data_IF_822119249295
#
_entry.id   IF_822119249295
#
_cell.length_a   1.000
_cell.length_b   1.000
_cell.length_c   1.000
_cell.angle_alpha   90.00
_cell.angle_beta   90.00
_cell.angle_gamma   90.00
#
_symmetry.space_group_name_H-M   'P 1'
#
loop_
_entity.id
_entity.type
_entity.pdbx_description
1 polymer ?
#
# COMPACT_ATOMS: atom_id res chain seq x y z
N UNK A 1 5.75 -29.33 17.31
CA UNK A 1 5.29 -27.94 18.31
C UNK A 1 5.53 -26.88 17.59
N UNK A 2 6.97 -26.29 17.15
CA UNK A 2 7.19 -25.11 16.57
C UNK A 2 6.62 -24.68 15.39
N UNK A 3 6.14 -25.58 14.70
CA UNK A 3 5.37 -25.03 13.34
C UNK A 3 4.09 -24.72 14.44
N UNK A 4 3.09 -25.21 15.02
CA UNK A 4 1.90 -24.75 15.32
C UNK A 4 1.66 -23.49 16.16
N UNK A 5 3.20 -23.41 17.03
CA UNK A 5 3.19 -22.41 17.84
C UNK A 5 3.15 -20.99 17.14
N UNK A 6 3.92 -21.14 16.52
CA UNK A 6 4.59 -20.28 15.09
C UNK A 6 3.30 -19.58 14.26
N UNK A 7 1.98 -20.32 14.23
CA UNK A 7 0.90 -20.47 13.63
C UNK A 7 0.14 -19.69 14.47
N UNK A 8 0.11 -19.97 15.40
CA UNK A 8 -0.95 -19.58 16.77
C UNK A 8 -0.02 -17.92 17.05
N UNK A 9 1.01 -18.05 17.45
CA UNK A 9 1.69 -16.38 17.55
C UNK A 9 1.19 -15.58 16.27
N UNK A 10 0.98 -15.98 15.26
CA UNK A 10 0.82 -15.36 13.73
C UNK A 10 -0.51 -14.85 13.83
N UNK A 11 -1.82 -15.68 14.08
CA UNK A 11 -2.83 -15.47 14.63
C UNK A 11 -3.25 -14.80 15.96
N UNK A 12 -2.63 -14.96 16.90
CA UNK A 12 -2.78 -13.66 18.17
C UNK A 12 -2.24 -12.39 17.41
N UNK A 13 -1.53 -12.25 16.92
CA UNK A 13 -0.71 -11.10 16.36
C UNK A 13 -1.75 -9.89 15.43
N UNK A 14 -2.10 -11.18 14.57
CA UNK A 14 -3.34 -10.24 13.72
C UNK A 14 -4.55 -10.19 14.58
N UNK A 15 -5.09 -10.85 15.31
CA UNK A 15 -6.13 -10.54 16.09
C UNK A 15 -5.94 -9.08 16.76
N UNK A 16 -4.76 -9.50 17.73
CA UNK A 16 -4.35 -7.74 18.27
C UNK A 16 -4.39 -6.43 17.23
N UNK A 17 -3.73 -6.96 16.34
CA UNK A 17 -3.79 -5.48 15.24
C UNK A 17 -5.10 -5.26 14.81
N UNK A 18 -6.04 -6.40 14.47
CA UNK A 18 -7.48 -6.15 14.08
C UNK A 18 -8.17 -5.46 15.64
N UNK A 19 -7.83 -6.06 16.69
CA UNK A 19 -8.04 -5.40 18.12
C UNK A 19 -7.89 -3.73 17.82
N UNK A 20 -6.56 -3.67 17.97
CA UNK A 20 -6.06 -2.24 17.57
C UNK A 20 -7.03 -0.98 16.97
N UNK A 21 -7.25 -1.70 15.51
CA UNK A 21 -7.73 -1.17 14.50
C UNK A 21 -9.00 -0.68 14.91
N UNK A 22 -9.42 -1.97 15.25
CA UNK A 22 -10.98 -1.99 15.84
C UNK A 22 -11.80 -0.39 16.63
N UNK A 23 -10.95 -0.65 17.81
CA UNK A 23 -10.87 0.46 19.27
C UNK A 23 -9.97 1.17 18.54
N UNK A 24 -9.49 1.36 17.31
CA UNK A 24 -8.95 2.68 16.90
C UNK A 24 -10.00 3.89 16.08
N UNK A 25 -11.10 3.63 15.78
CA UNK A 25 -11.96 4.06 15.11
C UNK A 25 -13.43 4.28 15.35
N UNK A 26 -13.73 5.49 15.35
CA UNK A 26 -15.44 5.83 15.62
C UNK A 26 -16.29 5.11 14.69
N UNK A 27 -16.96 4.05 15.39
CA UNK A 27 -18.27 3.25 15.00
C UNK A 27 -19.04 4.33 14.75
N UNK A 28 -19.54 4.76 15.82
CA UNK A 28 -20.99 6.12 15.69
C UNK A 28 -20.80 7.64 15.46
N UNK A 29 -21.39 8.24 14.68
CA UNK A 29 -21.45 9.80 14.64
C UNK A 29 -21.74 10.35 15.80
N UNK A 30 -20.63 11.39 15.81
CA UNK A 30 -20.67 12.11 16.96
C UNK A 30 -20.35 13.45 16.77
N UNK A 31 -21.36 14.65 17.20
CA UNK A 31 -20.35 15.92 17.57
C UNK A 31 -19.96 15.72 19.11
N UNK A 32 -19.10 16.79 19.00
CA UNK A 32 -18.20 16.89 20.15
C UNK A 32 -18.36 18.71 20.15
N UNK A 33 -18.71 19.31 21.35
CA UNK A 33 -18.90 20.85 21.82
C UNK A 33 -17.54 20.90 22.68
N UNK A 34 -16.88 21.82 21.79
CA UNK A 34 -15.39 22.19 22.58
C UNK A 34 -15.17 23.75 23.33
N UNK A 35 -15.13 23.74 23.99
CA UNK A 35 -14.91 25.30 24.74
C UNK A 35 -13.99 26.00 24.09
N UNK A 36 -13.47 27.19 24.34
CA UNK A 36 -12.60 28.25 23.55
C UNK A 36 -11.40 28.04 24.04
N UNK A 37 -11.13 27.53 25.17
CA UNK A 37 -10.29 26.94 25.60
C UNK A 37 -9.52 25.24 24.98
N UNK A 38 -10.16 24.63 23.99
CA UNK A 38 -9.86 23.61 23.14
C UNK A 38 -10.71 22.49 23.87
N UNK A 39 -11.42 22.36 25.13
CA UNK A 39 -11.67 21.38 25.65
C UNK A 39 -12.90 20.96 25.23
N UNK A 40 -13.33 19.72 25.23
CA UNK A 40 -14.49 18.81 24.79
C UNK A 40 -15.24 19.08 26.07
N UNK A 41 -16.64 19.62 25.96
CA UNK A 41 -17.11 20.00 27.15
C UNK A 41 -18.39 18.97 26.93
N UNK A 42 -18.78 18.25 25.88
CA UNK A 42 -20.10 16.90 25.64
C UNK A 42 -19.69 16.46 24.48
N UNK A 43 -20.01 15.25 24.16
CA UNK A 43 -20.02 14.78 22.85
C UNK A 43 -21.71 14.52 22.97
N UNK A 44 -22.08 14.53 21.57
CA UNK A 44 -23.69 13.60 21.64
C UNK A 44 -23.54 12.71 20.55
N UNK A 45 -23.65 11.56 20.41
CA UNK A 45 -23.54 10.38 19.73
C UNK A 45 -25.48 10.36 18.89
N UNK A 46 -25.35 9.67 17.75
CA UNK A 46 -26.14 10.11 17.27
C UNK A 46 -26.19 9.12 15.47
N UNK A 47 -26.41 9.76 14.81
CA UNK A 47 -26.62 9.82 12.93
C UNK A 47 -26.91 10.76 12.64
N UNK A 48 -25.74 11.23 11.16
CA UNK A 48 -25.88 11.83 10.48
C UNK A 48 -26.38 11.78 9.05
N UNK A 49 -27.61 12.93 8.77
CA UNK A 49 -28.40 12.18 7.29
C UNK A 49 -27.50 13.32 6.58
N UNK A 50 -27.37 12.12 5.45
CA UNK A 50 -27.09 13.30 4.08
C UNK A 50 -25.42 13.54 4.72
N UNK A 51 -24.74 14.68 3.04
CA UNK A 51 -23.60 15.11 3.43
C UNK A 51 -22.83 15.67 4.98
N UNK A 52 -21.58 14.80 5.34
CA UNK A 52 -21.10 15.46 6.51
C UNK A 52 -20.49 16.53 6.81
N UNK A 53 -20.16 16.86 5.50
CA UNK A 53 -18.64 17.93 4.71
C UNK A 53 -19.21 19.85 4.92
N UNK A 54 -20.56 19.38 4.98
CA UNK A 54 -20.97 21.08 4.50
C UNK A 54 -21.11 21.99 5.89
N UNK A 55 -21.43 23.16 5.63
CA UNK A 55 -20.85 24.04 7.32
C UNK A 55 -22.06 23.81 7.99
N UNK A 56 -23.23 22.88 7.23
CA UNK A 56 -24.50 22.50 8.59
C UNK A 56 -24.67 21.05 8.00
N UNK A 57 -25.13 20.26 9.47
CA UNK A 57 -25.12 18.84 8.68
C UNK A 57 -26.57 18.36 10.31
N UNK A 58 -27.44 17.94 9.27
CA UNK A 58 -28.58 17.51 10.03
C UNK A 58 -28.34 16.43 10.90
N UNK A 59 -28.64 16.04 12.01
CA UNK A 59 -28.41 15.41 13.16
C UNK A 59 -29.44 14.45 13.50
N UNK A 60 -29.23 13.39 13.77
CA UNK A 60 -30.48 12.61 14.80
C UNK A 60 -29.82 12.32 16.18
N UNK A 61 -30.22 12.37 17.22
CA UNK A 61 -29.49 12.22 18.63
C UNK A 61 -29.99 11.01 18.97
N UNK A 62 -29.58 9.73 19.61
CA UNK A 62 -29.91 8.51 19.63
C UNK A 62 -30.82 8.49 21.01
N UNK A 63 -31.21 9.46 21.89
CA UNK A 63 -32.31 10.08 22.65
C UNK A 63 -33.43 10.99 22.23
N UNK A 64 -33.88 10.92 20.92
CA UNK A 64 -34.54 12.12 20.35
C UNK A 64 -34.90 11.89 18.71
N UNK A 65 -36.27 11.97 18.51
CA UNK A 65 -36.41 11.45 17.11
C UNK A 65 -36.58 12.89 16.14
N UNK A 66 -36.32 13.61 16.50
CA UNK A 66 -36.50 15.22 15.80
C UNK A 66 -34.88 15.60 14.75
N UNK A 67 -34.28 15.67 13.94
CA UNK A 67 -33.40 16.00 13.42
C UNK A 67 -33.01 17.21 13.70
N UNK A 68 -31.91 17.67 14.17
CA UNK A 68 -31.33 19.46 14.67
C UNK A 68 -30.33 19.25 13.52
N UNK A 69 -30.18 20.62 13.04
CA UNK A 69 -29.39 21.06 12.16
C UNK A 69 -27.45 21.25 13.01
N UNK A 70 -26.98 20.78 12.98
CA UNK A 70 -25.56 21.11 13.86
C UNK A 70 -24.79 21.88 12.64
N UNK A 71 -24.76 23.31 13.09
CA UNK A 71 -23.63 24.10 12.46
C UNK A 71 -22.00 24.07 13.16
N UNK A 72 -21.10 23.89 11.99
CA UNK A 72 -19.59 23.84 12.58
C UNK A 72 -18.83 24.77 12.99
N UNK A 73 -19.87 25.87 12.99
CA UNK A 73 -18.94 27.47 13.02
C UNK A 73 -19.26 27.79 14.36
N UNK A 74 -18.15 28.70 14.69
CA UNK A 74 -18.27 29.41 16.30
C UNK A 74 -19.33 30.16 16.68
N UNK A 75 -20.16 29.48 17.76
CA UNK A 75 -20.79 29.89 18.08
C UNK A 75 -20.78 31.05 18.89
N UNK A 76 -21.79 32.27 19.21
CA UNK A 76 -21.51 33.48 19.90
C UNK A 76 -20.83 33.53 21.33
N UNK A 77 -20.86 32.31 22.07
CA UNK A 77 -20.00 32.32 23.26
C UNK A 77 -18.51 31.94 23.26
N UNK A 78 -18.01 31.64 21.84
CA UNK A 78 -16.80 30.40 21.80
C UNK A 78 -16.81 29.29 21.48
N UNK A 79 -17.82 28.93 22.14
CA UNK A 79 -17.62 27.23 21.47
C UNK A 79 -17.92 26.77 19.82
N UNK A 80 -17.41 25.84 19.88
CA UNK A 80 -17.75 25.15 18.38
C UNK A 80 -17.94 23.66 18.36
N UNK A 81 -18.71 23.62 17.45
CA UNK A 81 -19.25 22.10 17.59
C UNK A 81 -18.70 20.78 16.17
N UNK A 82 -17.95 20.29 16.20
CA UNK A 82 -16.73 19.36 15.49
C UNK A 82 -17.43 18.35 14.70
N UNK A 83 -17.98 18.04 13.80
CA UNK A 83 -18.67 16.55 13.62
C UNK A 83 -17.94 15.45 13.42
N UNK A 84 -17.63 14.06 13.95
CA UNK A 84 -17.23 13.24 14.02
C UNK A 84 -17.69 12.07 13.15
N UNK A 85 -17.96 11.99 12.02
CA UNK A 85 -18.17 10.74 11.22
C UNK A 85 -18.01 9.98 11.40
N UNK A 86 -19.03 8.62 12.04
CA UNK A 86 -18.80 7.05 12.10
C UNK A 86 -17.98 6.27 10.90
N UNK A 87 -17.37 5.58 11.03
CA UNK A 87 -16.92 4.46 9.76
C UNK A 87 -17.87 4.48 8.62
N UNK A 88 -18.67 3.97 8.85
CA UNK A 88 -19.91 3.39 7.95
C UNK A 88 -20.71 4.58 6.93
N UNK A 89 -20.48 6.10 7.64
CA UNK A 89 -21.02 7.01 6.83
C UNK A 89 -20.47 8.04 5.97
N UNK A 90 -18.98 7.43 6.26
CA UNK A 90 -18.30 7.93 4.90
C UNK A 90 -18.65 6.57 3.66
N UNK A 91 -18.83 5.53 3.84
CA UNK A 91 -19.25 4.60 2.71
C UNK A 91 -20.68 5.15 2.16
N UNK A 92 -21.67 5.71 3.36
CA UNK A 92 -22.97 6.00 2.44
C UNK A 92 -22.52 7.32 1.73
N UNK A 93 -22.21 8.38 1.88
CA UNK A 93 -21.56 9.71 1.64
C UNK A 93 -20.68 10.06 0.53
N UNK A 94 -20.37 8.37 -0.31
CA UNK A 94 -19.50 8.35 -0.77
C UNK A 94 -20.06 9.14 -2.09
N UNK A 95 -18.82 9.66 -2.96
CA UNK A 95 -19.04 9.97 -4.09
C UNK A 95 -18.54 9.26 -5.48
N UNK A 96 -19.55 8.65 -5.94
CA UNK A 96 -19.19 7.16 -7.25
C UNK A 96 -18.47 7.93 -8.00
N UNK A 97 -18.27 8.96 -8.40
CA UNK A 97 -17.48 9.52 -9.45
C UNK A 97 -15.78 9.71 -9.24
N UNK A 98 -15.18 9.93 -8.35
CA UNK A 98 -14.25 10.01 -7.64
C UNK A 98 -13.75 8.93 -7.37
N UNK A 99 -14.42 7.76 -6.69
CA UNK A 99 -14.38 6.50 -6.24
C UNK A 99 -14.04 5.59 -7.34
N UNK A 100 -14.80 5.85 -8.72
CA UNK A 100 -14.29 5.36 -9.84
C UNK A 100 -13.14 5.53 -10.90
N UNK A 101 -13.05 6.94 -10.75
CA UNK A 101 -11.50 7.81 -11.45
C UNK A 101 -10.88 6.89 -10.62
N UNK A 102 -10.83 7.30 -9.67
CA UNK A 102 -9.63 6.48 -8.38
C UNK A 102 -9.24 5.08 -8.85
N UNK A 103 -10.42 4.57 -8.90
CA UNK A 103 -10.03 3.02 -8.98
C UNK A 103 -9.58 2.57 -10.60
N UNK A 104 -9.81 3.41 -11.81
CA UNK A 104 -8.96 3.62 -12.48
C UNK A 104 -7.70 3.90 -12.98
N UNK A 105 -7.49 4.92 -12.24
CA UNK A 105 -6.33 4.94 -11.64
C UNK A 105 -5.24 3.83 -11.61
N UNK A 106 -5.82 3.47 -10.21
CA UNK A 106 -4.95 1.69 -9.66
C UNK A 106 -4.91 0.75 -11.05
N UNK A 107 -6.09 0.50 -11.59
CA UNK A 107 -6.27 -0.43 -12.58
C UNK A 107 -4.95 0.29 -13.74
N UNK A 108 -4.90 1.31 -14.48
CA UNK A 108 -3.66 2.18 -14.93
C UNK A 108 -2.55 2.00 -14.57
N UNK A 109 -2.71 2.55 -12.96
CA UNK A 109 -0.85 1.80 -12.32
C UNK A 109 -0.43 -0.01 -12.45
N UNK A 110 -1.39 -0.60 -12.34
CA UNK A 110 -1.46 -1.80 -12.36
C UNK A 110 -0.88 -2.59 -13.90
N UNK A 111 -1.69 -2.13 -14.78
CA UNK A 111 -0.76 -2.37 -16.31
C UNK A 111 0.30 -1.82 -16.70
N UNK A 112 0.61 -0.84 -15.77
CA UNK A 112 2.25 -0.03 -15.92
C UNK A 112 3.24 -1.09 -15.70
N UNK A 113 2.85 -1.46 -14.28
CA UNK A 113 3.33 -2.12 -13.36
C UNK A 113 3.75 -3.42 -13.57
N UNK A 114 2.84 -3.94 -14.93
CA UNK A 114 3.19 -5.27 -15.48
C UNK A 114 3.96 -5.17 -16.21
N UNK A 115 3.52 -4.36 -17.27
CA UNK A 115 4.07 -3.67 -18.69
C UNK A 115 5.71 -4.23 -17.87
N UNK A 116 6.40 -3.10 -17.01
CA UNK A 116 7.61 -2.91 -16.84
C UNK A 116 8.04 -4.99 -16.55
N UNK A 117 7.29 -5.67 -15.64
CA UNK A 117 7.35 -7.17 -15.69
C UNK A 117 8.06 -7.63 -16.49
N UNK A 118 7.13 -7.42 -17.81
CA UNK A 118 7.00 -8.08 -18.98
C UNK A 118 8.53 -7.76 -19.63
N UNK A 119 8.67 -6.12 -19.78
CA UNK A 119 10.32 -5.87 -20.15
C UNK A 119 11.10 -6.55 -19.66
N UNK A 120 11.25 -6.80 -18.28
CA UNK A 120 12.08 -7.54 -17.88
C UNK A 120 12.06 -9.29 -18.11
N UNK A 121 10.75 -9.37 -18.73
CA UNK A 121 10.81 -11.06 -19.01
C UNK A 121 11.37 -11.20 -20.46
N UNK A 122 11.34 -9.69 -21.40
CA UNK A 122 11.92 -9.86 -22.53
C UNK A 122 13.43 -9.44 -22.30
N UNK A 123 13.93 -8.70 -21.42
CA UNK A 123 15.43 -8.27 -21.44
C UNK A 123 16.60 -9.62 -20.97
N UNK A 124 15.76 -11.19 -20.34
CA UNK A 124 15.82 -12.36 -20.01
C UNK A 124 15.60 -12.63 -21.57
N UNK A 125 15.49 -12.64 -22.52
CA UNK A 125 15.26 -13.69 -23.69
C UNK A 125 14.12 -14.64 -23.44
N UNK A 126 13.21 -14.50 -22.51
CA UNK A 126 11.92 -15.02 -22.55
C UNK A 126 10.79 -14.30 -23.48
N UNK A 127 10.55 -15.74 -24.15
CA UNK A 127 9.69 -15.67 -25.13
C UNK A 127 8.29 -15.36 -25.21
N UNK A 128 7.91 -14.25 -23.72
CA UNK A 128 6.42 -14.15 -23.49
C UNK A 128 5.68 -13.24 -23.90
N UNK A 129 4.64 -13.58 -24.54
CA UNK A 129 3.35 -12.58 -25.10
C UNK A 129 3.13 -11.70 -24.38
N UNK A 130 3.00 -10.34 -24.26
CA UNK A 130 2.41 -9.10 -23.62
C UNK A 130 0.93 -9.77 -22.36
N UNK A 131 0.19 -9.89 -23.45
CA UNK A 131 -0.98 -10.64 -22.90
C UNK A 131 -0.73 -11.72 -21.59
N UNK A 132 0.09 -12.61 -22.10
CA UNK A 132 0.26 -13.51 -21.62
C UNK A 132 0.99 -13.49 -19.77
N UNK A 133 1.94 -12.33 -19.97
CA UNK A 133 2.73 -11.72 -18.97
C UNK A 133 1.54 -11.13 -18.18
N UNK A 134 0.70 -10.17 -18.29
CA UNK A 134 -0.51 -9.46 -17.55
C UNK A 134 -1.50 -10.72 -17.50
N UNK A 135 -1.98 -11.68 -17.79
CA UNK A 135 -2.50 -12.87 -17.50
C UNK A 135 -1.96 -13.25 -16.05
N UNK A 136 -0.57 -14.02 -15.89
CA UNK A 136 0.12 -14.34 -14.78
C UNK A 136 0.35 -12.98 -13.52
N UNK A 137 0.71 -11.99 -13.88
CA UNK A 137 0.58 -10.88 -12.83
C UNK A 137 -1.10 -10.71 -12.10
N UNK A 138 -1.93 -10.54 -12.76
CA UNK A 138 -2.99 -10.72 -12.38
C UNK A 138 -3.61 -12.09 -11.61
N UNK A 139 -3.06 -13.01 -12.70
CA UNK A 139 -3.03 -14.67 -11.17
C UNK A 139 -2.64 -14.12 -10.19
N UNK A 140 -0.81 -13.37 -10.49
CA UNK A 140 -0.27 -13.34 -8.92
C UNK A 140 -1.11 -12.44 -8.14
N UNK A 141 -1.65 -11.46 -8.84
CA UNK A 141 -2.10 -10.49 -7.85
C UNK A 141 -3.28 -10.62 -6.98
N UNK A 142 -4.39 -11.56 -7.59
CA UNK A 142 -5.59 -12.45 -7.38
C UNK A 142 -5.01 -13.26 -5.73
N UNK A 143 -3.69 -14.19 -6.07
CA UNK A 143 -2.91 -14.78 -4.91
C UNK A 143 -2.47 -13.98 -3.59
N UNK A 144 -1.89 -12.90 -4.10
CA UNK A 144 -1.81 -12.31 -3.04
C UNK A 144 -3.14 -11.33 -2.34
N UNK A 145 -4.14 -11.49 -2.67
CA UNK A 145 -5.41 -10.96 -1.76
C UNK A 145 -6.33 -12.17 -0.79
N UNK A 146 -5.44 -13.48 -1.32
CA UNK A 146 -5.91 -14.92 -0.66
C UNK A 146 -5.07 -15.75 0.39
N UNK A 147 -4.07 -15.54 -0.20
CA UNK A 147 -3.32 -16.67 0.61
C UNK A 147 -2.47 -15.58 1.56
N UNK A 148 -2.18 -16.41 3.13
CA UNK A 148 -1.60 -15.76 3.80
C UNK A 148 -0.10 -15.36 3.22
N UNK A 149 0.59 -14.09 3.36
CA UNK A 149 1.81 -13.23 3.44
C UNK A 149 1.60 -12.76 1.86
N UNK A 150 2.12 -11.95 1.92
CA UNK A 150 2.01 -10.50 1.15
C UNK A 150 2.50 -10.69 -0.59
N UNK A 151 4.08 -11.96 0.29
CA UNK A 151 4.78 -12.52 -1.01
C UNK A 151 3.74 -13.80 -1.53
N UNK A 152 2.83 -14.60 -1.46
CA UNK A 152 2.25 -15.16 -1.83
C UNK A 152 1.72 -15.52 -3.27
N UNK A 153 1.49 -14.38 -3.81
CA UNK A 153 0.89 -13.90 -5.26
C UNK A 153 2.13 -14.48 -5.67
N UNK A 154 3.44 -13.62 -5.85
CA UNK A 154 4.46 -13.62 -6.11
C UNK A 154 5.18 -14.86 -6.57
N UNK A 155 5.21 -15.67 -5.76
CA UNK A 155 5.39 -17.06 -5.72
C UNK A 155 5.04 -18.05 -6.78
N UNK A 156 3.25 -17.63 -6.68
CA UNK A 156 2.19 -17.92 -7.78
C UNK A 156 2.74 -17.89 -8.93
N UNK A 157 2.71 -15.91 -9.85
CA UNK A 157 3.51 -15.81 -10.52
C UNK A 157 4.78 -15.91 -11.27
N UNK A 158 5.55 -16.68 -9.73
CA UNK A 158 7.05 -17.19 -10.86
C UNK A 158 6.86 -18.44 -10.95
N UNK A 159 5.98 -19.49 -10.24
CA UNK A 159 6.10 -20.92 -10.86
C UNK A 159 4.67 -20.64 -11.82
N UNK A 160 4.28 -20.01 -12.29
CA UNK A 160 2.89 -20.07 -13.44
C UNK A 160 4.00 -19.62 -14.49
N UNK A 161 5.01 -18.55 -14.42
CA UNK A 161 6.20 -18.47 -15.63
C UNK A 161 7.35 -19.36 -15.86
N UNK A 162 7.43 -19.82 -14.91
CA UNK A 162 8.47 -21.08 -14.94
C UNK A 162 8.13 -22.46 -15.32
N UNK A 163 6.56 -22.70 -15.24
CA UNK A 163 6.02 -23.49 -15.69
C UNK A 163 6.18 -23.27 -17.24
N UNK A 164 5.92 -22.06 -17.68
CA UNK A 164 5.41 -21.57 -18.60
C UNK A 164 6.94 -21.79 -19.74
N UNK A 165 7.93 -21.05 -18.90
CA UNK A 165 9.67 -21.88 -19.84
C UNK A 165 10.20 -22.82 -19.28
N UNK A 166 9.74 -23.88 -19.93
CA UNK A 166 10.09 -25.46 -19.84
C UNK A 166 11.84 -25.68 -19.60
N UNK A 167 12.48 -24.55 -20.13
CA UNK A 167 13.95 -24.74 -19.77
C UNK A 167 14.64 -23.76 -18.97
N UNK A 168 13.94 -22.82 -19.26
CA UNK A 168 14.86 -21.49 -18.27
C UNK A 168 14.15 -20.89 -17.40
N UNK A 169 13.55 -21.84 -16.16
CA UNK A 169 13.16 -21.89 -14.94
C UNK A 169 13.54 -21.02 -14.08
N UNK A 170 14.35 -20.67 -13.83
CA UNK A 170 15.02 -20.34 -12.74
C UNK A 170 15.63 -18.77 -13.23
N UNK A 171 15.41 -18.47 -14.25
CA UNK A 171 15.63 -17.06 -14.72
C UNK A 171 14.36 -16.73 -14.84
N UNK A 172 13.36 -17.28 -15.22
CA UNK A 172 12.04 -17.25 -14.81
C UNK A 172 11.41 -16.60 -13.56
N UNK A 173 12.03 -17.23 -12.78
CA UNK A 173 11.16 -16.73 -11.24
C UNK A 173 12.50 -15.26 -10.71
N UNK A 174 13.71 -15.90 -11.29
CA UNK A 174 14.81 -14.04 -10.85
C UNK A 174 13.93 -12.86 -11.30
N UNK A 175 13.26 -13.02 -12.43
CA UNK A 175 13.11 -11.85 -13.05
C UNK A 175 11.51 -11.36 -12.14
N UNK A 176 10.71 -11.89 -11.14
CA UNK A 176 9.89 -11.97 -10.30
C UNK A 176 10.42 -10.67 -9.25
N UNK A 177 11.68 -11.92 -8.90
CA UNK A 177 12.56 -10.83 -7.40
C UNK A 177 12.94 -9.61 -8.28
N UNK A 178 13.59 -9.72 -9.13
CA UNK A 178 14.31 -8.55 -9.68
C UNK A 178 13.40 -7.67 -9.91
N UNK A 179 11.27 -7.34 -10.34
CA UNK A 179 10.81 -6.62 -10.82
C UNK A 179 10.71 -6.27 -9.02
N UNK A 180 10.60 -6.81 -8.18
CA UNK A 180 9.77 -6.47 -6.86
C UNK A 180 11.02 -5.33 -6.28
N UNK A 181 12.47 -5.85 -6.94
CA UNK A 181 13.37 -4.74 -6.14
C UNK A 181 13.54 -3.07 -6.58
N UNK A 182 13.27 -3.27 -8.39
CA UNK A 182 12.96 -2.41 -9.13
C UNK A 182 11.77 -1.52 -8.48
N UNK A 183 10.55 -2.52 -8.02
CA UNK A 183 9.51 -1.73 -7.69
C UNK A 183 9.59 -1.10 -6.07
N UNK A 184 10.14 -1.99 -5.09
CA UNK A 184 10.79 -1.20 -3.69
C UNK A 184 11.58 -0.14 -4.27
N UNK A 185 12.48 0.05 -4.80
CA UNK A 185 14.24 0.97 -5.27
C UNK A 185 13.12 2.63 -6.01
N UNK A 186 11.99 2.16 -6.81
CA UNK A 186 11.28 3.07 -7.24
C UNK A 186 10.13 3.77 -5.88
N UNK A 187 9.82 3.05 -5.23
CA UNK A 187 8.86 3.23 -4.31
C UNK A 187 9.80 4.42 -3.42
N UNK A 188 11.05 3.87 -2.80
CA UNK A 188 11.94 4.72 -2.20
C UNK A 188 12.18 5.95 -2.75
N UNK A 189 12.43 5.85 -4.27
CA UNK A 189 12.70 7.49 -4.55
C UNK A 189 11.56 8.08 -4.85
N UNK A 190 10.71 8.02 -4.75
CA UNK A 190 9.31 8.66 -4.82
C UNK A 190 9.18 8.88 -2.98
N UNK A 191 9.45 8.49 -2.04
CA UNK A 191 9.29 8.38 -0.98
C UNK A 191 10.73 9.24 -0.65
N UNK A 192 11.60 9.24 -1.40
CA UNK A 192 12.70 10.56 -0.53
C UNK A 192 12.41 11.76 -1.52
N UNK A 193 11.98 11.79 -2.56
CA UNK A 193 11.61 12.93 -3.23
C UNK A 193 10.32 13.74 -2.47
N UNK A 194 9.34 13.04 -1.87
CA UNK A 194 8.64 13.65 -1.46
C UNK A 194 8.73 13.98 0.08
N UNK A 195 9.61 13.80 0.76
CA UNK A 195 9.87 13.27 2.08
C UNK A 195 10.47 15.20 1.91
N UNK A 196 11.30 15.83 0.95
CA UNK A 196 12.30 16.93 1.08
C UNK A 196 10.85 18.09 1.57
N UNK A 197 9.63 17.63 1.34
CA UNK A 197 8.58 18.76 1.23
C UNK A 197 8.22 18.34 2.82
N UNK A 198 8.29 17.90 3.46
CA UNK A 198 7.81 17.16 4.79
C UNK A 198 9.17 16.95 5.71
N UNK A 199 9.97 17.48 5.51
CA UNK A 199 11.51 17.42 6.09
C UNK A 199 11.07 18.30 7.54
N UNK A 200 10.34 19.34 7.45
CA UNK A 200 10.31 20.16 8.67
C UNK A 200 9.42 19.70 9.99
N UNK A 201 8.53 18.76 9.56
CA UNK A 201 7.29 18.13 10.04
C UNK A 201 7.44 17.06 10.77
N UNK A 202 8.40 16.30 9.87
CA UNK A 202 8.83 15.13 10.32
C UNK A 202 10.11 14.30 10.09
N UNK A 203 10.70 14.85 10.50
CA UNK A 203 12.70 14.84 10.37
C UNK A 203 12.94 13.09 10.56
N UNK A 204 12.43 12.63 11.67
CA UNK A 204 12.65 11.22 11.42
C UNK A 204 12.21 10.38 10.73
N UNK A 205 10.81 10.53 9.90
CA UNK A 205 10.40 9.54 9.46
C UNK A 205 11.45 9.99 8.34
N UNK A 206 12.22 11.44 7.92
CA UNK A 206 12.80 11.37 6.31
C UNK A 206 13.74 10.47 6.68
N UNK A 207 14.50 10.49 7.85
CA UNK A 207 15.75 9.90 7.80
C UNK A 207 15.98 8.43 7.99
N UNK A 208 14.50 8.01 8.26
CA UNK A 208 14.67 6.51 8.10
C UNK A 208 13.86 5.97 6.73
N UNK A 209 13.69 6.94 5.77
CA UNK A 209 13.43 6.31 4.02
C UNK A 209 14.59 6.80 3.65
N UNK A 210 15.61 7.98 3.85
CA UNK A 210 16.88 7.82 3.20
C UNK A 210 17.76 6.89 3.80
N UNK A 211 17.60 6.43 4.78
CA UNK A 211 18.42 5.72 5.34
C UNK A 211 18.35 4.15 5.05
N UNK A 212 16.72 3.49 4.56
CA UNK A 212 16.58 2.63 4.00
C UNK A 212 16.86 2.70 2.23
N UNK A 213 17.16 3.82 1.89
CA UNK A 213 17.12 3.96 0.27
C UNK A 213 18.64 3.74 -0.02
N UNK A 214 19.30 4.62 1.13
CA UNK A 214 21.07 4.11 0.79
C UNK A 214 21.17 2.91 0.94
N UNK A 215 20.85 2.14 2.10
CA UNK A 215 21.35 0.59 2.54
C UNK A 215 20.09 -0.13 1.14
N UNK A 216 19.43 -0.18 0.69
CA UNK A 216 18.54 -0.44 -0.35
C UNK A 216 20.17 -0.68 -1.74
N UNK A 217 20.46 0.23 -1.74
CA UNK A 217 21.22 0.89 -3.11
C UNK A 217 22.37 0.44 -2.74
N UNK A 218 23.04 0.48 -1.31
CA UNK A 218 24.54 -0.92 -1.39
C UNK A 218 24.13 -2.06 -1.44
N UNK A 219 23.21 -2.63 -1.00
CA UNK A 219 22.65 -4.04 -1.04
C UNK A 219 23.15 -4.39 -2.85
N UNK A 220 21.96 -3.71 -3.31
CA UNK A 220 21.82 -3.87 -5.29
C UNK A 220 23.05 -3.78 -5.27
N UNK A 221 23.78 -2.70 -4.99
CA UNK A 221 25.38 -2.75 -5.73
C UNK A 221 26.25 -3.70 -5.52
N UNK A 222 26.16 -4.25 -4.27
CA UNK A 222 27.15 -5.51 -3.65
C UNK A 222 26.37 -6.73 -4.81
N UNK A 223 25.09 -6.88 -4.76
CA UNK A 223 24.39 -8.40 -5.74
C UNK A 223 24.94 -7.67 -7.08
N UNK A 224 25.40 -6.78 -7.54
CA UNK A 224 25.18 -6.54 -9.43
C UNK A 224 26.93 -6.27 -9.63
N UNK A 225 27.80 -6.06 -8.42
CA UNK A 225 28.73 -5.59 -8.88
C UNK A 225 29.86 -6.50 -8.31
N UNK A 226 30.22 -7.60 -9.74
CA UNK A 226 31.11 -8.96 -9.39
C UNK A 226 32.66 -8.04 -8.92
N UNK A 227 32.84 -7.22 -9.13
CA UNK A 227 34.53 -6.19 -8.24
C UNK A 227 34.56 -6.41 -6.79
N UNK A 228 33.08 -5.71 -6.18
CA UNK A 228 33.11 -5.83 -5.21
C UNK A 228 33.26 -6.92 -4.21
N UNK A 229 31.93 -8.10 -4.92
CA UNK A 229 31.85 -9.57 -4.69
C UNK A 229 32.97 -10.33 -4.35
N UNK A 230 34.09 -10.35 -5.48
CA UNK A 230 35.66 -10.43 -5.27
C UNK A 230 36.15 -10.14 -4.19
N UNK A 231 36.29 -8.94 -3.82
CA UNK A 231 37.03 -8.41 -2.82
C UNK A 231 36.60 -8.45 -1.86
N UNK A 232 35.02 -8.71 -1.89
CA UNK A 232 34.56 -9.58 -0.58
C UNK A 232 34.31 -11.02 -0.20
N UNK A 233 35.60 -11.80 -1.00
CA UNK A 233 35.12 -13.19 -0.62
C UNK A 233 33.87 -13.93 -0.82
N UNK A 234 33.19 -13.23 -1.20
CA UNK A 234 31.64 -14.01 -1.10
C UNK A 234 31.48 -15.00 -2.38
N UNK A 235 32.19 -14.90 -3.11
CA UNK A 235 32.43 -16.33 -3.92
C UNK A 235 33.04 -17.66 -2.95
N UNK A 236 33.97 -17.36 -2.04
CA UNK A 236 34.60 -18.15 -0.96
C UNK A 236 32.93 -19.02 -0.06
N UNK A 237 32.25 -18.11 0.22
CA UNK A 237 30.92 -18.07 0.89
C UNK A 237 30.10 -18.80 0.29
N UNK A 238 29.52 -18.63 -1.09
CA UNK A 238 29.06 -19.64 -1.81
C UNK A 238 30.01 -21.01 -2.33
N UNK A 239 31.15 -21.37 -2.34
CA UNK A 239 31.88 -22.49 -2.51
C UNK A 239 31.62 -23.26 -0.84
N UNK A 240 31.42 -22.65 -0.25
CA UNK A 240 31.09 -23.54 1.92
C UNK A 240 29.88 -23.91 1.12
N UNK A 241 28.92 -23.89 0.28
CA UNK A 241 27.51 -24.19 0.56
C UNK A 241 27.36 -26.03 -0.40
N UNK A 242 26.85 -26.79 0.09
CA UNK A 242 26.49 -28.34 -0.36
C UNK A 242 26.29 -27.71 -2.25
N UNK A 243 26.65 -28.38 -2.50
CA UNK A 243 26.51 -28.43 -3.88
C UNK A 243 25.14 -28.63 -5.06
N UNK A 244 24.28 -28.73 -4.21
CA UNK A 244 22.84 -28.31 -4.96
C UNK A 244 22.78 -26.69 -4.59
N UNK A 245 23.39 -26.27 -3.24
CA UNK A 245 23.03 -24.84 -3.17
C UNK A 245 24.13 -24.18 -3.89
N UNK A 246 25.02 -24.70 -3.94
CA UNK A 246 25.99 -23.76 -4.92
C UNK A 246 25.65 -23.98 -6.58
N UNK A 247 24.81 -25.04 -7.44
CA UNK A 247 24.53 -25.20 -8.32
C UNK A 247 23.10 -23.97 -9.00
N UNK A 248 21.97 -23.73 -7.85
CA UNK A 248 21.31 -22.70 -7.45
C UNK A 248 21.53 -21.14 -7.33
N UNK A 249 22.27 -20.99 -6.37
CA UNK A 249 23.17 -19.71 -6.51
C UNK A 249 24.22 -19.73 -7.71
N UNK A 250 24.77 -20.42 -8.11
CA UNK A 250 25.15 -19.64 -9.45
C UNK A 250 24.16 -19.76 -11.03
N UNK A 251 23.12 -20.37 -11.13
CA UNK A 251 21.94 -20.11 -11.89
C UNK A 251 21.45 -18.86 -11.70
N UNK A 252 21.08 -18.41 -10.41
CA UNK A 252 20.67 -17.01 -9.98
C UNK A 252 21.23 -16.09 -10.06
N UNK A 253 22.86 -16.37 -9.76
CA UNK A 253 24.12 -15.33 -10.60
C UNK A 253 24.08 -14.90 -12.00
N UNK A 254 23.90 -15.67 -12.36
CA UNK A 254 23.88 -15.90 -14.28
C UNK A 254 22.52 -14.87 -14.71
N UNK A 255 21.51 -15.68 -13.93
CA UNK A 255 20.20 -14.51 -14.21
C UNK A 255 20.26 -13.47 -13.59
N UNK A 256 21.00 -12.56 -12.99
CA UNK A 256 21.62 -11.48 -12.43
C UNK A 256 22.33 -10.40 -12.91
N UNK A 257 23.33 -11.25 -13.73
CA UNK A 257 24.49 -10.82 -14.31
C UNK A 257 23.92 -10.71 -15.81
N UNK A 258 22.93 -11.01 -16.45
CA UNK A 258 22.21 -10.82 -17.38
C UNK A 258 21.77 -9.39 -17.45
N UNK A 259 20.62 -8.97 -16.51
CA UNK A 259 20.38 -7.67 -16.08
C UNK A 259 21.46 -6.58 -16.17
N UNK A 260 22.91 -7.33 -16.13
CA UNK A 260 23.79 -5.66 -15.88
C UNK A 260 23.82 -5.06 -17.63
N UNK A 261 23.84 -5.71 -18.43
CA UNK A 261 23.97 -5.60 -19.67
C UNK A 261 22.64 -4.52 -20.47
N UNK A 262 21.69 -5.01 -19.44
CA UNK A 262 19.83 -3.97 -19.61
C UNK A 262 19.72 -3.01 -18.59
N UNK A 263 21.19 -2.33 -17.41
CA UNK A 263 21.06 -1.53 -16.30
C UNK A 263 20.13 -0.32 -17.14
N UNK A 264 20.75 0.00 -18.33
CA UNK A 264 20.14 1.56 -18.76
C UNK A 264 18.54 1.26 -18.85
N UNK A 265 17.80 -0.01 -19.34
CA UNK A 265 16.29 0.00 -19.04
C UNK A 265 16.09 0.16 -17.73
N UNK A 266 16.94 -0.50 -16.81
CA UNK A 266 16.28 -0.40 -15.49
C UNK A 266 16.23 0.65 -14.71
N UNK A 267 17.36 1.60 -15.06
CA UNK A 267 17.67 3.00 -14.89
C UNK A 267 16.09 3.79 -15.04
N UNK A 268 15.84 3.44 -16.65
CA UNK A 268 15.28 4.23 -17.47
C UNK A 268 13.51 4.07 -16.49
N UNK A 269 13.46 2.69 -15.75
CA UNK A 269 12.09 2.19 -15.29
C UNK A 269 12.25 2.91 -13.91
N UNK A 270 13.06 2.95 -13.11
CA UNK A 270 13.23 3.44 -12.29
C UNK A 270 12.72 5.11 -12.08
N UNK A 271 13.60 5.88 -13.13
CA UNK A 271 13.43 7.05 -13.14
C UNK A 271 11.84 7.56 -13.70
N UNK A 272 11.36 7.15 -14.60
CA UNK A 272 9.96 7.03 -14.92
C UNK A 272 9.26 6.69 -13.77
N UNK A 273 9.68 6.17 -12.93
CA UNK A 273 8.75 5.74 -11.73
C UNK A 273 8.20 6.56 -10.87
N UNK A 274 8.22 7.88 -10.84
CA UNK A 274 7.48 9.20 -9.86
C UNK A 274 6.61 8.99 -10.78
N UNK A 275 6.38 9.04 -12.50
CA UNK A 275 5.25 9.35 -13.11
C UNK A 275 3.76 7.91 -12.83
N UNK A 276 4.38 6.89 -12.99
CA UNK A 276 3.88 5.23 -12.60
C UNK A 276 3.00 5.48 -11.44
N UNK A 277 4.00 5.93 -10.50
CA UNK A 277 3.89 5.95 -8.52
C UNK A 277 2.99 7.37 -8.17
N UNK A 278 2.62 7.89 -9.22
CA UNK A 278 1.93 9.71 -9.02
C UNK A 278 0.62 8.79 -9.20
N UNK A 279 0.65 8.10 -10.53
CA UNK A 279 -0.80 7.53 -10.80
C UNK A 279 -1.52 7.10 -9.44
N UNK A 280 -0.72 5.98 -8.85
CA UNK A 280 -1.08 5.49 -7.68
C UNK A 280 -1.71 6.45 -6.72
N UNK A 281 -0.68 6.90 -6.50
CA UNK A 281 -0.79 8.45 -5.08
C UNK A 281 -2.62 8.99 -6.06
N UNK A 282 -2.40 9.36 -7.43
CA UNK A 282 -3.73 10.04 -7.92
C UNK A 282 -4.79 9.37 -7.48
N UNK A 283 -5.14 8.17 -7.44
CA UNK A 283 -6.03 6.80 -7.09
C UNK A 283 -6.04 7.11 -5.27
N UNK A 284 -5.39 7.17 -4.72
CA UNK A 284 -5.30 7.45 -3.26
C UNK A 284 -6.14 8.85 -2.78
N UNK A 285 -5.74 10.04 -3.79
CA UNK A 285 -6.05 11.40 -3.88
C UNK A 285 -7.61 11.46 -3.59
N UNK A 286 -7.86 10.70 -5.04
CA UNK A 286 -9.27 10.77 -5.65
C UNK A 286 -10.32 10.09 -4.72
N UNK A 287 -9.44 9.24 -3.84
CA UNK A 287 -10.48 8.47 -2.79
C UNK A 287 -10.47 9.38 -1.68
N UNK A 288 -9.85 10.38 -1.46
CA UNK A 288 -9.93 10.92 -0.15
C UNK A 288 -10.76 11.85 -0.69
N UNK A 289 -10.83 12.80 -2.13
CA UNK A 289 -12.11 13.62 -2.51
C UNK A 289 -13.13 12.57 -2.14
N UNK A 290 -13.23 11.35 -2.63
CA UNK A 290 -14.49 10.79 -2.23
C UNK A 290 -15.05 10.88 -1.08
N UNK A 291 -14.24 10.80 -0.30
CA UNK A 291 -14.50 10.61 1.00
C UNK A 291 -14.45 11.82 2.14
N UNK A 292 -14.08 12.73 1.42
CA UNK A 292 -14.19 14.40 1.58
C UNK A 292 -12.85 14.30 3.19
N UNK A 293 -12.20 13.19 2.88
CA UNK A 293 -11.11 13.62 4.00
C UNK A 293 -9.83 15.01 4.46
N UNK A 294 -9.64 15.40 3.32
CA UNK A 294 -9.34 16.83 3.37
C UNK A 294 -8.05 16.97 3.23
N UNK A 295 -7.12 15.85 3.12
CA UNK A 295 -5.47 16.19 2.73
C UNK A 295 -5.18 16.70 1.62
N UNK A 296 -3.74 17.42 1.77
CA UNK A 296 -3.60 17.71 0.37
C UNK A 296 -2.83 16.52 0.03
N UNK A 297 -2.21 16.68 -1.46
CA UNK A 297 -1.70 15.63 -2.23
C UNK A 297 -0.67 16.01 -2.02
N UNK A 298 0.12 16.35 -1.74
CA UNK A 298 1.72 16.29 -0.96
C UNK A 298 2.13 14.93 -0.22
N UNK A 299 1.27 15.60 0.87
CA UNK A 299 0.60 14.47 2.01
C UNK A 299 0.62 13.41 1.49
N UNK A 300 -0.41 12.89 0.58
CA UNK A 300 -0.10 11.92 -0.06
C UNK A 300 0.86 11.48 -0.78
N UNK A 301 1.43 11.81 -1.40
CA UNK A 301 3.29 11.63 -1.98
C UNK A 301 4.23 11.22 -0.95
N UNK A 302 3.90 11.88 0.21
CA UNK A 302 4.84 10.85 1.48
C UNK A 302 4.20 9.98 2.05
N UNK A 303 2.38 9.89 2.41
CA UNK A 303 2.29 8.62 3.04
C UNK A 303 1.94 7.15 1.95
N UNK A 304 1.77 7.45 0.83
CA UNK A 304 1.56 6.27 0.14
C UNK A 304 2.63 5.27 -0.12
N UNK A 305 3.65 5.93 -0.39
CA UNK A 305 5.04 4.92 -0.62
C UNK A 305 5.43 4.68 0.38
N UNK A 306 5.49 4.98 1.71
CA UNK A 306 5.72 4.37 2.63
C UNK A 306 4.88 3.40 3.47
N UNK A 307 3.54 3.71 3.70
CA UNK A 307 2.67 3.16 3.45
C UNK A 307 3.10 1.55 3.05
N UNK A 308 3.06 1.48 1.75
CA UNK A 308 3.43 0.58 0.53
C UNK A 308 4.53 0.10 1.33
N UNK A 309 5.85 0.38 1.29
CA UNK A 309 7.00 -0.38 1.53
C UNK A 309 6.58 -1.12 3.19
N UNK A 310 6.19 -0.50 4.08
CA UNK A 310 5.79 -1.03 5.34
C UNK A 310 4.84 -2.22 4.90
N UNK A 311 4.11 -2.26 4.02
CA UNK A 311 3.01 -3.50 3.43
C UNK A 311 3.37 -4.23 2.74
N UNK A 312 4.90 -3.79 2.03
CA UNK A 312 5.67 -5.34 0.89
C UNK A 312 5.78 -6.08 2.35
N UNK A 313 6.09 -5.94 3.42
CA UNK A 313 6.79 -7.03 4.28
C UNK A 313 5.59 -8.21 4.70
N UNK A 314 5.96 -8.92 4.81
CA UNK A 314 5.33 -10.12 4.39
C UNK A 314 5.03 -10.99 5.61
N UNK A 315 4.45 -9.82 6.22
CA UNK A 315 4.03 -10.43 7.74
C UNK A 315 2.68 -11.23 7.90
N UNK A 316 1.75 -10.73 7.05
CA UNK A 316 -0.02 -10.76 7.14
C UNK A 316 -0.14 -10.74 5.96
N UNK A 317 -1.59 -12.28 5.72
CA UNK A 317 -2.05 -12.42 4.52
C UNK A 317 -2.79 -10.89 4.19
N UNK A 318 -2.63 -10.74 2.86
CA UNK A 318 -3.17 -9.47 1.63
C UNK A 318 -2.84 -8.43 2.52
N UNK A 319 -2.07 -8.14 3.36
CA UNK A 319 -1.46 -6.90 4.48
C UNK A 319 -2.86 -6.30 5.38
N UNK A 320 -3.88 -7.15 5.27
CA UNK A 320 -5.42 -6.68 6.41
C UNK A 320 -4.83 -6.57 7.57
N UNK A 321 -5.03 -5.42 8.69
CA UNK A 321 -4.56 -5.17 9.59
C UNK A 321 -3.65 -4.02 9.91
N UNK A 322 -2.94 -4.44 8.50
CA UNK A 322 -1.14 -3.22 8.58
C UNK A 322 -1.55 -2.26 7.86
N UNK A 323 -2.03 -2.20 6.82
CA UNK A 323 -2.42 -1.75 6.01
C UNK A 323 -3.07 -0.15 6.62
N UNK A 324 -4.37 -0.50 7.36
CA UNK A 324 -5.18 -0.23 7.88
C UNK A 324 -4.55 0.46 9.03
N UNK A 325 -3.66 0.22 10.30
CA UNK A 325 -3.32 0.54 11.11
C UNK A 325 -2.05 1.88 10.89
N UNK A 326 -1.02 1.15 9.23
CA UNK A 326 -0.73 2.29 8.81
C UNK A 326 -0.75 4.01 8.50
N UNK A 327 -2.13 3.30 7.67
CA UNK A 327 -2.69 4.18 7.02
C UNK A 327 -3.58 5.52 7.92
N UNK A 328 -3.98 4.75 8.83
CA UNK A 328 -4.37 5.42 10.12
C UNK A 328 -3.59 6.50 10.60
N UNK A 329 -2.33 5.78 11.16
CA UNK A 329 -1.43 6.74 12.22
C UNK A 329 -1.14 7.57 11.15
N UNK A 330 -0.23 7.44 10.15
CA UNK A 330 -0.03 8.75 9.19
C UNK A 330 -0.95 9.20 8.58
N UNK A 331 -2.33 9.10 8.49
CA UNK A 331 -3.53 10.39 8.17
C UNK A 331 -3.83 10.76 9.32
N UNK A 332 -3.85 9.89 10.42
CA UNK A 332 -4.17 10.75 11.73
C UNK A 332 -2.63 11.93 12.16
N UNK A 333 -1.56 11.16 12.29
CA UNK A 333 -0.51 12.15 12.15
C UNK A 333 0.02 13.78 11.06
N UNK A 334 -0.85 13.52 10.04
CA UNK A 334 -0.42 14.69 9.24
C UNK A 334 -1.83 15.16 9.30
N UNK A 335 -3.18 14.91 9.83
CA UNK A 335 -4.28 15.94 9.42
C UNK A 335 -4.04 16.36 11.25
N UNK A 336 -3.50 15.70 11.77
CA UNK A 336 -3.58 16.77 13.50
C UNK A 336 -2.60 17.70 13.45
N UNK A 337 -1.26 17.82 12.21
CA UNK A 337 -1.01 18.77 12.23
C UNK A 337 -1.93 19.73 11.10
N UNK A 338 -2.61 19.36 9.83
CA UNK A 338 -3.20 20.25 9.00
C UNK A 338 -4.70 20.78 10.01
N UNK A 339 -5.14 20.23 10.59
CA UNK A 339 -6.34 20.86 11.20
C UNK A 339 -5.92 20.78 12.55
N UNK A 340 -4.64 21.78 13.06
CA UNK A 340 -4.20 22.12 14.28
C UNK A 340 -5.15 22.66 15.66
N UNK A 341 -5.90 23.58 14.97
CA UNK A 341 -7.07 23.92 15.92
C UNK A 341 -8.11 23.24 16.66
N UNK A 342 -8.28 21.78 15.77
CA UNK A 342 -9.31 21.01 16.08
C UNK A 342 -9.07 20.29 16.86
N UNK A 343 -9.37 20.09 18.38
CA UNK A 343 -9.46 19.21 19.39
C UNK A 343 -9.62 17.80 18.83
N UNK A 344 -8.63 17.08 19.37
CA UNK A 344 -8.62 15.23 18.62
C UNK A 344 -9.01 15.36 17.31
N UNK A 345 -8.51 16.37 16.60
CA UNK A 345 -8.20 15.76 15.34
C UNK A 345 -7.00 14.48 15.19
N UNK A 346 -6.40 14.17 15.55
CA UNK A 346 -5.63 13.11 15.86
C UNK A 346 -6.49 11.83 15.51
N UNK A 347 -7.92 11.57 16.15
CA UNK A 347 -8.46 10.60 16.53
C UNK A 347 -9.55 10.39 15.26
N UNK A 348 -9.78 11.73 14.66
CA UNK A 348 -11.40 11.65 13.52
C UNK A 348 -10.34 11.78 11.66
N UNK A 349 -8.97 11.37 12.08
CA UNK A 349 -8.39 12.10 10.80
C UNK A 349 -7.46 10.41 10.87
N UNK A 350 -7.19 9.53 12.38
CA UNK A 350 -7.19 8.36 11.71
C UNK A 350 -8.13 7.45 11.55
N UNK A 351 -9.41 7.76 11.66
CA UNK A 351 -10.40 6.89 11.36
C UNK A 351 -10.64 7.19 9.94
N UNK A 352 -10.50 8.49 9.25
CA UNK A 352 -10.22 8.99 7.90
C UNK A 352 -9.44 7.68 7.35
N UNK A 353 -8.35 7.92 7.95
CA UNK A 353 -7.32 7.22 7.42
C UNK A 353 -7.49 5.51 6.70
N UNK A 354 -7.78 5.15 8.14
CA UNK A 354 -8.26 3.75 7.64
C UNK A 354 -9.68 3.53 7.36
N UNK A 355 -10.47 4.28 6.95
CA UNK A 355 -11.69 4.56 5.94
C UNK A 355 -11.36 4.33 4.78
N UNK A 356 -10.20 5.30 4.29
CA UNK A 356 -9.68 5.34 3.01
C UNK A 356 -8.75 4.21 2.73
N UNK A 357 -7.56 3.38 3.56
CA UNK A 357 -7.41 2.11 3.67
C UNK A 357 -8.42 1.03 2.79
N UNK A 358 -9.20 1.07 3.65
CA UNK A 358 -10.31 0.40 3.56
C UNK A 358 -11.02 0.08 2.25
N UNK A 359 -11.66 1.67 1.71
CA UNK A 359 -12.44 1.50 0.42
C UNK A 359 -11.07 1.31 -0.32
N UNK A 360 -9.84 1.63 -0.39
CA UNK A 360 -8.44 1.54 -1.41
C UNK A 360 -8.78 0.10 -1.39
N UNK A 361 -8.70 -0.79 -0.61
CA UNK A 361 -8.49 -2.27 -0.66
C UNK A 361 -9.71 -2.70 -1.10
N UNK A 362 -10.68 -2.04 -1.14
CA UNK A 362 -12.36 -3.14 -1.37
C UNK A 362 -12.26 -3.03 -3.19
N UNK A 363 -12.04 -1.87 -3.78
CA UNK A 363 -11.71 -1.62 -4.84
C UNK A 363 -10.43 -2.53 -5.99
N UNK A 364 -9.54 -2.75 -4.83
CA UNK A 364 -8.24 -3.55 -5.09
C UNK A 364 -8.18 -5.07 -5.04
N UNK A 365 -9.10 -5.42 -3.78
CA UNK A 365 -10.08 -6.93 -4.32
C UNK A 365 -10.76 -7.32 -5.47
N UNK A 366 -11.68 -6.10 -5.67
CA UNK A 366 -12.34 -6.55 -7.03
C UNK A 366 -11.44 -6.51 -8.13
N UNK A 367 -10.91 -5.70 -8.70
CA UNK A 367 -9.97 -5.81 -9.69
C UNK A 367 -9.03 -7.11 -9.40
N UNK A 368 -8.60 -7.99 -8.36
CA UNK A 368 -7.74 -8.66 -8.34
C UNK A 368 -8.84 -9.64 -8.26
N UNK A 369 -10.01 -10.02 -8.65
CA UNK A 369 -10.92 -11.25 -9.34
C UNK A 369 -10.87 -11.75 -10.90
N UNK A 370 -10.74 -10.32 -11.46
CA UNK A 370 -9.76 -10.94 -12.82
C UNK A 370 -9.10 -11.47 -13.17
N UNK A 371 -7.81 -11.25 -11.91
CA UNK A 371 -7.05 -12.75 -12.09
C UNK A 371 -7.26 -14.04 -11.57
N UNK A 372 -8.56 -14.17 -10.95
CA UNK A 372 -9.44 -15.53 -10.59
C UNK A 372 -10.13 -16.10 -11.77
N UNK A 373 -10.79 -15.20 -12.67
CA UNK A 373 -11.21 -15.26 -14.12
C UNK A 373 -9.94 -16.13 -15.32
N UNK A 374 -8.93 -15.36 -15.29
CA UNK A 374 -7.91 -15.64 -15.84
C UNK A 374 -7.46 -16.93 -15.38
N UNK A 375 -6.86 -17.15 -14.22
CA UNK A 375 -6.92 -18.91 -13.71
C UNK A 375 -7.53 -20.05 -14.39
N UNK A 376 -8.85 -19.70 -14.43
CA UNK A 376 -9.96 -20.44 -14.55
C UNK A 376 -10.44 -21.02 -15.85
N UNK A 377 -9.99 -19.78 -17.30
CA UNK A 377 -9.41 -19.97 -18.60
C UNK A 377 -7.93 -20.62 -18.49
N UNK A 378 -7.01 -20.42 -18.06
CA UNK A 378 -6.40 -21.04 -17.57
C UNK A 378 -6.12 -22.89 -17.61
N UNK A 379 -6.56 -22.65 -16.64
CA UNK A 379 -6.87 -24.41 -16.41
C UNK A 379 -7.70 -25.33 -17.45
N UNK A 380 -8.97 -24.49 -18.01
CA UNK A 380 -9.52 -25.01 -18.95
C UNK A 380 -9.13 -25.31 -20.49
N UNK A 381 -7.31 -24.33 -20.75
CA UNK A 381 -7.02 -24.75 -22.53
C UNK A 381 -5.88 -25.74 -21.45
N UNK A 382 -5.72 -26.60 -20.65
CA UNK A 382 -4.96 -27.61 -20.28
C UNK A 382 -5.70 -29.16 -20.07
N UNK A 383 -6.55 -29.09 -20.37
CA UNK A 383 -7.39 -30.28 -20.35
C UNK A 383 -8.32 -30.51 -21.93
#
# INVERSE_FOLDING_TARGET
MKHRLTFLLKIAIVAIIFLVVFNAINWQDSYSVISKDGNVISTVEGEIIGSWSGESVDFIRNNSANPITVGQQIESDGSQKIIQPGFLTYFTNLDPINFILGAICFLAFAIIANCRWWWLLRANNLNVGFLEAQRFAWIGFFFNNIVPGTTGGDIVKGVYIAQHCRTEKIQAVVTVIVDRIIGLLSLLLVGCIASIAVFDRFPVFVYAVWGLAVATIIICSLLLAKTLRSSLNIEKLIAWLPTRLRALASEIDLALLQYRSHLRGIIVWILISPLTYGIYVASFFLMDLSLEIGLSLVDYYFIVPIASIVQAVPLFPGGWGVGEAVYGTLVGKFGAITFADVPTAEQIMRTRGVVLSVLHRTHVAAWSLMGGIFLLMYRYKKI
#
